data_IF_158158511704
#
_entry.id   IF_158158511704
#
_cell.length_a   1.000
_cell.length_b   1.000
_cell.length_c   1.000
_cell.angle_alpha   90.00
_cell.angle_beta   90.00
_cell.angle_gamma   90.00
#
_symmetry.space_group_name_H-M   'P 1'
#
loop_
_entity.id
_entity.type
_entity.pdbx_description
1 polymer ?
#
# COMPACT_ATOMS: atom_id res chain seq x y z
N UNK A 1 -3.18 7.58 -15.70
CA UNK A 1 -3.87 6.42 -15.79
C UNK A 1 -5.45 6.95 -14.80
N UNK A 2 -6.52 6.23 -15.50
CA UNK A 2 -7.95 5.97 -14.53
C UNK A 2 -7.80 4.93 -14.20
N UNK A 3 -7.86 4.77 -12.55
CA UNK A 3 -7.82 2.95 -11.96
C UNK A 3 -9.57 2.74 -11.75
N UNK A 4 -9.77 2.00 -12.38
CA UNK A 4 -11.31 1.04 -11.93
C UNK A 4 -10.44 0.47 -10.24
N UNK A 5 -11.73 0.13 -9.81
CA UNK A 5 -11.26 -0.47 -8.27
C UNK A 5 -10.64 -2.05 -9.12
N UNK A 6 -10.73 -2.65 -10.33
CA UNK A 6 -10.43 -3.92 -10.54
C UNK A 6 -8.79 -3.45 -10.83
N UNK A 7 -8.71 -2.31 -11.24
CA UNK A 7 -7.14 -1.92 -11.71
C UNK A 7 -6.30 -2.27 -11.09
N UNK A 8 -7.21 -0.68 -9.84
CA UNK A 8 -6.43 -1.14 -8.01
C UNK A 8 -5.88 -2.36 -7.78
N UNK A 9 -6.45 -3.85 -8.24
CA UNK A 9 -6.06 -4.86 -7.49
C UNK A 9 -4.53 -5.31 -8.58
N UNK A 10 -4.56 -4.76 -9.48
CA UNK A 10 -3.26 -5.28 -10.09
C UNK A 10 -1.83 -5.06 -9.86
N UNK A 11 -2.27 -3.77 -9.04
CA UNK A 11 -0.94 -2.96 -8.58
C UNK A 11 -0.74 -3.70 -6.89
N UNK A 12 -1.37 -3.87 -6.18
CA UNK A 12 -1.06 -4.22 -4.95
C UNK A 12 -0.50 -5.87 -4.79
N UNK A 13 -0.09 -6.34 -4.02
CA UNK A 13 0.94 -7.52 -3.28
C UNK A 13 0.38 -7.59 -1.96
N UNK A 14 0.65 -8.88 -1.47
CA UNK A 14 0.96 -9.37 -0.16
C UNK A 14 1.83 -9.28 0.23
N UNK A 15 2.62 -9.33 1.23
CA UNK A 15 3.55 -10.25 1.78
C UNK A 15 3.28 -11.08 3.04
N UNK A 16 3.41 -12.34 3.02
CA UNK A 16 3.42 -13.49 4.16
C UNK A 16 4.42 -13.53 4.10
N UNK A 17 5.07 -13.36 5.40
CA UNK A 17 6.70 -14.14 6.44
C UNK A 17 6.02 -15.07 7.39
N UNK A 18 6.61 -16.14 6.77
CA UNK A 18 6.69 -16.96 8.64
C UNK A 18 7.20 -17.22 9.41
N UNK A 19 6.82 -17.09 10.61
CA UNK A 19 7.05 -16.89 12.10
C UNK A 19 6.72 -17.74 12.83
N UNK A 20 7.09 -18.11 13.68
CA UNK A 20 6.82 -19.64 15.46
C UNK A 20 4.91 -19.09 15.81
N UNK A 21 4.97 -17.84 15.78
CA UNK A 21 3.47 -17.54 16.40
C UNK A 21 2.04 -17.47 15.36
N UNK A 22 2.64 -17.95 14.11
CA UNK A 22 1.98 -17.51 12.43
C UNK A 22 2.37 -16.70 11.82
N UNK A 23 1.80 -16.53 10.52
CA UNK A 23 2.23 -15.90 9.45
C UNK A 23 2.15 -14.07 9.76
N UNK A 24 3.03 -13.55 9.36
CA UNK A 24 3.07 -11.75 9.85
C UNK A 24 2.57 -11.45 8.00
N UNK A 25 1.55 -10.67 8.15
CA UNK A 25 1.04 -10.55 6.78
C UNK A 25 1.16 -9.11 6.70
N UNK A 26 1.39 -8.60 5.22
CA UNK A 26 1.39 -6.80 5.01
C UNK A 26 0.83 -6.84 3.94
N UNK A 27 0.35 -5.79 3.40
CA UNK A 27 0.06 -4.92 2.00
C UNK A 27 1.40 -4.57 1.26
N UNK A 28 1.28 -3.85 0.30
CA UNK A 28 2.27 -3.23 -0.20
C UNK A 28 1.73 -3.17 -1.97
N UNK A 29 2.41 -1.67 -2.46
CA UNK A 29 2.29 -1.28 -3.98
C UNK A 29 3.53 -1.64 -4.52
N UNK A 30 3.04 -1.68 -6.20
CA UNK A 30 4.35 -2.05 -6.96
C UNK A 30 3.99 -0.38 -7.91
N UNK A 31 5.31 0.48 -7.54
CA UNK A 31 5.33 1.95 -7.88
C UNK A 31 6.23 1.55 -9.52
N UNK A 32 6.15 2.61 -10.13
CA UNK A 32 7.45 2.73 -11.29
C UNK A 32 7.78 4.11 -11.37
N UNK A 33 8.62 4.15 -11.03
CA UNK A 33 9.33 5.72 -11.88
C UNK A 33 10.99 5.71 -12.11
N UNK A 34 10.08 6.21 -13.51
CA UNK A 34 10.96 6.17 -14.56
C UNK A 34 11.30 4.65 -15.47
N UNK A 35 12.09 4.47 -15.49
CA UNK A 35 12.12 2.93 -16.07
C UNK A 35 12.61 1.80 -14.92
N UNK A 36 12.45 2.20 -13.43
CA UNK A 36 12.89 1.35 -12.33
C UNK A 36 11.52 1.11 -11.74
N UNK A 37 11.47 -0.20 -11.49
CA UNK A 37 10.53 -0.97 -10.49
C UNK A 37 10.67 -1.10 -8.93
N UNK A 38 9.52 -0.68 -7.85
CA UNK A 38 9.80 -0.48 -6.86
C UNK A 38 8.69 -1.47 -5.93
N UNK A 39 8.86 -2.51 -5.13
CA UNK A 39 7.92 -2.76 -4.04
C UNK A 39 7.74 -1.77 -3.16
N UNK A 40 6.91 -1.32 -2.86
CA UNK A 40 6.53 -0.20 -1.53
C UNK A 40 5.36 -1.05 -0.57
N UNK A 41 6.22 -0.96 0.69
CA UNK A 41 5.13 -1.11 2.08
C UNK A 41 5.32 -0.12 2.91
N UNK A 42 4.70 -0.75 4.54
CA UNK A 42 5.51 0.04 5.00
C UNK A 42 6.52 -0.67 6.03
N UNK A 43 7.28 0.24 6.90
CA UNK A 43 8.51 -0.09 6.86
C UNK A 43 8.86 -0.99 8.07
N UNK A 44 7.49 -1.21 9.00
CA UNK A 44 7.88 -2.29 9.74
C UNK A 44 7.26 -3.41 9.55
N UNK A 45 6.88 -3.54 8.10
CA UNK A 45 6.37 -5.25 7.61
C UNK A 45 7.55 -5.37 6.74
N UNK A 46 7.65 -4.54 6.61
CA UNK A 46 9.50 -5.31 5.74
C UNK A 46 10.68 -5.39 6.94
N UNK A 47 10.80 -5.03 7.95
CA UNK A 47 11.29 -5.56 9.20
C UNK A 47 11.20 -7.03 9.93
N UNK A 48 10.06 -7.29 9.46
CA UNK A 48 9.67 -9.26 9.50
C UNK A 48 9.99 -9.62 8.27
N UNK A 49 10.55 -8.95 7.05
CA UNK A 49 10.70 -10.05 6.24
C UNK A 49 12.06 -10.63 5.91
N UNK A 50 11.82 -11.74 4.76
CA UNK A 50 13.34 -12.24 5.42
C UNK A 50 13.20 -13.66 4.10
N UNK A 51 14.46 -14.18 4.03
CA UNK A 51 14.41 -15.32 2.61
C UNK A 51 13.10 -16.36 2.48
N UNK A 52 12.48 -16.19 3.66
CA UNK A 52 10.87 -17.26 3.52
C UNK A 52 9.93 -16.38 3.04
N UNK A 53 9.70 -15.19 3.09
CA UNK A 53 9.06 -14.44 2.75
C UNK A 53 8.33 -14.50 1.29
N UNK A 54 6.82 -14.53 1.25
CA UNK A 54 6.11 -14.83 -0.05
C UNK A 54 5.60 -13.58 -0.60
N UNK A 55 5.91 -13.31 -1.73
CA UNK A 55 4.63 -12.28 -2.47
C UNK A 55 3.97 -12.82 -3.38
N UNK A 56 2.74 -12.20 -3.04
CA UNK A 56 1.29 -13.15 -3.39
C UNK A 56 0.88 -11.79 -4.43
N UNK A 57 0.78 -11.60 -5.35
CA UNK A 57 0.17 -10.84 -6.64
C UNK A 57 -0.46 -11.79 -7.88
N UNK A 58 -1.54 -11.24 -8.39
CA UNK A 58 -2.26 -11.29 -9.40
C UNK A 58 -1.31 -11.60 -10.63
N UNK A 59 -1.37 -12.95 -11.29
CA UNK A 59 -1.10 -13.03 -12.30
C UNK A 59 -1.69 -12.65 -13.96
N UNK A 60 -1.49 -12.67 -15.08
CA UNK A 60 -2.06 -12.08 -16.45
C UNK A 60 -3.35 -12.15 -16.29
N UNK A 61 -3.93 -13.47 -15.76
CA UNK A 61 -5.11 -13.98 -15.98
C UNK A 61 -6.20 -13.36 -14.65
N UNK A 62 -5.60 -12.86 -13.24
CA UNK A 62 -6.16 -12.46 -12.13
C UNK A 62 -6.01 -13.42 -11.28
N UNK A 63 -5.52 -14.34 -11.79
CA UNK A 63 -5.22 -15.81 -10.48
C UNK A 63 -4.15 -15.23 -9.55
N UNK A 64 -3.81 -15.88 -8.33
CA UNK A 64 -2.79 -15.42 -7.27
C UNK A 64 -1.56 -16.25 -8.27
N UNK A 65 -0.42 -15.31 -7.91
CA UNK A 65 0.57 -15.84 -8.12
C UNK A 65 2.04 -15.59 -6.91
N UNK A 66 2.40 -16.83 -6.65
CA UNK A 66 3.34 -16.58 -5.40
C UNK A 66 4.64 -16.74 -5.71
N UNK A 67 5.53 -15.68 -5.57
CA UNK A 67 7.26 -15.93 -5.65
C UNK A 67 7.64 -15.30 -4.15
N UNK A 68 8.94 -15.94 -4.32
CA UNK A 68 9.94 -15.48 -2.64
C UNK A 68 10.01 -14.08 -2.83
N UNK A 69 10.64 -13.35 -2.44
CA UNK A 69 10.85 -12.04 -2.08
C UNK A 69 12.25 -11.74 -2.62
N UNK A 70 12.95 -12.69 -2.28
CA UNK A 70 14.21 -13.54 -3.25
C UNK A 70 14.59 -13.12 -4.71
N UNK A 71 13.14 -13.14 -5.52
CA UNK A 71 12.99 -13.15 -6.94
C UNK A 71 13.10 -11.91 -7.26
N UNK A 72 12.58 -10.92 -6.47
CA UNK A 72 12.63 -9.83 -6.85
C UNK A 72 13.98 -8.89 -6.19
N UNK A 73 14.58 -9.42 -5.14
CA UNK A 73 15.79 -8.48 -4.86
C UNK A 73 16.25 -9.62 -3.95
N UNK A 74 17.89 -10.18 -5.03
CA UNK A 74 18.24 -11.48 -3.87
C UNK A 74 19.30 -10.66 -2.46
N UNK A 75 19.61 -9.39 -2.92
CA UNK A 75 19.98 -8.89 -1.12
C UNK A 75 18.68 -8.95 -0.42
N UNK A 76 17.85 -8.38 -0.74
CA UNK A 76 16.73 -8.23 0.21
C UNK A 76 17.26 -6.72 0.92
N UNK A 77 17.49 -6.47 -0.58
CA UNK A 77 17.88 -4.59 -0.10
C UNK A 77 16.65 -2.94 0.61
N UNK A 78 15.70 -3.47 1.35
CA UNK A 78 14.82 -2.01 1.57
C UNK A 78 15.38 -1.04 1.64
N UNK A 79 15.29 -0.25 1.28
CA UNK A 79 15.47 1.17 1.79
C UNK A 79 14.48 1.75 2.46
N UNK A 80 15.13 1.64 3.71
CA UNK A 80 13.79 2.45 5.06
C UNK A 80 13.89 3.70 4.83
N UNK A 81 12.47 4.67 5.15
CA UNK A 81 12.75 6.46 5.42
C UNK A 81 13.03 6.61 6.72
N UNK A 82 13.78 7.40 6.90
CA UNK A 82 14.36 7.51 8.37
C UNK A 82 13.48 8.23 9.75
N UNK A 83 12.71 9.18 8.76
CA UNK A 83 11.54 9.33 9.88
C UNK A 83 10.04 8.66 9.78
N UNK A 84 9.70 8.45 8.22
CA UNK A 84 8.11 7.86 8.24
C UNK A 84 7.99 6.23 7.91
N UNK A 85 7.21 5.56 8.52
CA UNK A 85 6.53 4.02 8.09
C UNK A 85 6.59 3.40 6.62
N UNK A 86 7.70 4.12 5.72
CA UNK A 86 7.58 3.46 4.27
C UNK A 86 8.83 3.01 4.17
N UNK A 87 8.91 2.17 3.41
CA UNK A 87 9.92 1.33 2.59
C UNK A 87 10.07 1.26 0.91
N UNK A 88 11.31 0.89 0.49
CA UNK A 88 11.15 0.36 -0.76
C UNK A 88 11.75 -0.54 -1.10
N UNK A 89 11.81 -1.53 -1.80
CA UNK A 89 12.79 -2.41 -2.45
C UNK A 89 12.43 -2.59 -4.09
N UNK A 90 13.90 -1.92 -4.45
CA UNK A 90 14.14 -2.08 -5.80
C UNK A 90 13.81 -3.21 -6.39
N UNK A 91 13.00 -3.50 -7.64
CA UNK A 91 12.96 -4.81 -8.32
C UNK A 91 14.05 -5.08 -9.53
N UNK A 92 14.70 -6.17 -9.21
CA UNK A 92 16.11 -6.74 -10.61
C UNK A 92 15.44 -7.65 -11.07
N UNK A 93 14.66 -7.12 -12.42
CA UNK A 93 14.39 -7.77 -13.21
C UNK A 93 14.86 -8.99 -13.76
N UNK A 94 14.16 -10.02 -14.40
CA UNK A 94 14.65 -11.50 -14.01
C UNK A 94 13.75 -12.28 -14.64
N UNK A 95 13.92 -13.30 -15.31
CA UNK A 95 13.02 -13.97 -16.35
C UNK A 95 11.45 -14.50 -15.65
N UNK A 96 11.30 -14.48 -13.83
CA UNK A 96 10.29 -14.74 -13.73
C UNK A 96 9.59 -13.25 -12.77
N UNK A 97 10.45 -12.54 -13.00
CA UNK A 97 9.33 -11.14 -12.69
C UNK A 97 8.85 -10.14 -13.44
N UNK A 98 9.69 -10.20 -14.60
CA UNK A 98 10.22 -9.39 -15.98
C UNK A 98 8.50 -9.63 -16.72
N UNK A 99 7.90 -10.39 -16.71
CA UNK A 99 6.22 -10.57 -17.32
C UNK A 99 5.28 -10.35 -16.55
N UNK A 100 5.69 -10.38 -15.28
CA UNK A 100 4.44 -9.54 -14.01
C UNK A 100 4.58 -7.94 -14.12
N UNK A 101 5.01 -7.61 -14.70
CA UNK A 101 5.62 -6.27 -13.86
C UNK A 101 5.19 -5.17 -15.42
N UNK A 102 5.10 -6.12 -16.73
CA UNK A 102 4.99 -5.13 -17.82
C UNK A 102 3.90 -4.04 -17.82
N UNK A 103 2.81 -4.24 -17.07
CA UNK A 103 1.49 -3.51 -17.36
C UNK A 103 0.86 -3.41 -15.93
N UNK A 104 1.51 -3.51 -14.56
CA UNK A 104 1.01 -4.06 -13.41
C UNK A 104 2.21 -3.39 -12.48
N UNK A 105 1.90 -1.88 -12.39
CA UNK A 105 2.60 -1.00 -11.56
C UNK A 105 1.34 0.42 -11.67
N UNK A 106 1.58 0.83 -10.64
CA UNK A 106 1.01 2.32 -10.32
C UNK A 106 2.28 3.57 -10.66
N UNK A 107 1.66 4.52 -11.83
CA UNK A 107 2.71 5.49 -11.87
C UNK A 107 3.15 6.76 -11.15
N UNK A 108 4.23 6.64 -11.05
CA UNK A 108 4.93 7.40 -9.38
C UNK A 108 4.70 9.15 -10.10
N UNK A 109 4.09 9.64 -11.08
CA UNK A 109 3.68 10.62 -11.36
C UNK A 109 1.70 11.09 -10.40
N UNK A 110 1.71 10.03 -10.30
CA UNK A 110 0.11 9.81 -9.69
C UNK A 110 0.14 9.63 -8.42
N UNK A 111 1.33 9.60 -7.34
CA UNK A 111 1.49 10.01 -6.09
C UNK A 111 1.10 11.05 -5.77
N UNK A 112 0.50 11.57 -4.72
CA UNK A 112 0.51 12.51 -3.77
C UNK A 112 1.77 13.08 -3.26
N UNK A 113 2.74 13.82 -4.19
CA UNK A 113 3.54 14.04 -3.34
C UNK A 113 3.74 15.62 -2.62
N UNK A 114 2.43 16.33 -2.78
CA UNK A 114 2.16 17.50 -1.73
C UNK A 114 2.15 17.24 -0.35
N UNK A 115 2.09 18.26 0.90
CA UNK A 115 2.07 18.10 1.83
C UNK A 115 0.91 18.45 2.35
N UNK A 116 -0.15 18.09 1.49
CA UNK A 116 -1.41 18.17 1.70
C UNK A 116 -2.18 17.06 2.15
N UNK A 117 -3.13 16.52 2.99
CA UNK A 117 -4.01 15.58 3.36
C UNK A 117 -5.07 15.52 1.97
N UNK A 118 -5.70 14.40 1.07
CA UNK A 118 -6.52 14.81 0.41
C UNK A 118 -8.24 15.08 1.56
N UNK A 119 -8.90 15.79 0.49
CA UNK A 119 -9.83 15.99 1.36
C UNK A 119 -11.01 15.23 1.21
N UNK A 120 -11.69 16.10 2.89
CA UNK A 120 -12.63 15.15 3.25
C UNK A 120 -13.68 14.92 3.05
N UNK A 121 -13.77 15.54 1.81
CA UNK A 121 -15.32 15.17 0.82
C UNK A 121 -15.03 13.82 -0.06
N UNK A 122 -13.77 13.60 -0.39
CA UNK A 122 -12.99 12.86 -1.45
C UNK A 122 -13.16 11.60 -0.67
N UNK A 123 -14.30 10.37 -1.46
CA UNK A 123 -13.97 9.09 -1.16
C UNK A 123 -12.77 8.58 -1.74
N UNK A 124 -12.18 8.42 -0.44
CA UNK A 124 -10.78 7.46 -0.42
C UNK A 124 -10.93 5.73 -0.58
N UNK A 125 -10.23 4.82 -1.55
CA UNK A 125 -10.20 3.37 -1.54
C UNK A 125 -9.09 2.96 -0.89
N UNK A 126 -8.85 1.73 0.30
CA UNK A 126 -7.68 1.13 0.53
C UNK A 126 -8.27 -0.44 0.07
N UNK A 127 -7.03 -0.34 -0.54
CA UNK A 127 -6.92 -1.93 -1.25
C UNK A 127 -5.61 -2.74 -0.56
N UNK A 128 -5.92 -3.74 0.11
CA UNK A 128 -5.31 -4.81 0.46
C UNK A 128 -5.86 -6.20 1.20
N UNK A 129 -4.82 -6.86 2.14
CA UNK A 129 -5.11 -8.06 1.97
C UNK A 129 -5.27 -8.30 3.93
N UNK A 130 -6.24 -7.93 4.46
CA UNK A 130 -6.38 -8.05 5.96
C UNK A 130 -6.54 -9.70 6.67
N UNK A 131 -5.69 -10.04 7.61
CA UNK A 131 -5.55 -11.34 7.62
C UNK A 131 -5.27 -12.01 6.67
N UNK A 132 -4.34 -11.41 5.52
CA UNK A 132 -3.88 -12.73 3.86
C UNK A 132 -5.18 -12.89 3.69
N UNK A 133 -6.19 -12.60 3.83
CA UNK A 133 -8.11 -12.98 2.79
C UNK A 133 -7.52 -11.84 1.64
N UNK A 134 -8.16 -13.05 1.05
CA UNK A 134 -8.03 -12.95 -0.88
C UNK A 134 -6.46 -12.75 -1.27
N UNK A 135 -5.46 -13.18 -0.88
CA UNK A 135 -4.11 -13.83 -1.53
C UNK A 135 -4.08 -15.32 -2.04
N UNK A 136 -4.89 -15.77 -1.10
CA UNK A 136 -4.54 -17.49 -2.20
C UNK A 136 -6.14 -17.91 -2.66
N UNK A 137 -5.76 -19.34 -3.37
CA UNK A 137 -6.85 -19.43 -3.89
C UNK A 137 -7.42 -18.67 -4.58
N UNK A 138 -8.16 -17.72 -4.71
CA UNK A 138 -8.52 -16.61 -5.72
C UNK A 138 -7.85 -15.37 -5.61
N UNK A 139 -7.79 -14.70 -6.25
CA UNK A 139 -6.54 -13.12 -5.85
C UNK A 139 -7.73 -12.60 -5.97
N UNK A 140 -8.24 -11.68 -4.67
CA UNK A 140 -8.69 -10.77 -4.28
C UNK A 140 -8.69 -9.94 -3.07
N UNK A 141 -7.69 -9.11 -3.49
CA UNK A 141 -7.71 -8.20 -2.64
C UNK A 141 -8.79 -7.38 -1.66
N UNK A 142 -8.96 -7.27 -0.27
CA UNK A 142 -10.16 -6.29 0.05
C UNK A 142 -10.66 -5.21 -0.02
N UNK A 143 -11.79 -4.43 -0.66
CA UNK A 143 -11.33 -3.06 -0.66
C UNK A 143 -11.83 -2.38 0.55
N UNK A 144 -12.17 -1.38 1.29
CA UNK A 144 -12.56 -0.58 1.94
C UNK A 144 -12.52 0.92 1.81
N UNK A 145 -13.61 1.83 1.73
CA UNK A 145 -14.15 3.22 1.55
C UNK A 145 -13.73 4.24 2.65
N UNK A 146 -13.11 5.08 2.59
CA UNK A 146 -12.93 5.93 3.87
C UNK A 146 -12.69 6.83 3.51
N UNK A 147 -12.92 8.63 3.99
CA UNK A 147 -12.57 9.74 4.13
C UNK A 147 -11.48 10.42 4.75
N UNK A 148 -11.03 10.62 4.69
CA UNK A 148 -9.99 12.01 5.22
C UNK A 148 -10.43 12.46 6.79
N UNK A 149 -10.06 11.97 7.64
CA UNK A 149 -10.91 12.86 8.98
C UNK A 149 -9.72 13.67 9.66
N UNK A 150 -8.71 13.91 9.07
CA UNK A 150 -7.66 15.23 9.33
C UNK A 150 -6.98 15.60 8.24
N UNK A 151 -6.31 17.03 8.63
CA UNK A 151 -5.71 17.59 7.73
C UNK A 151 -4.25 16.67 8.01
N UNK A 152 -2.67 17.04 7.50
CA UNK A 152 -2.09 16.93 8.07
C UNK A 152 -1.50 16.87 9.46
N UNK A 153 -1.33 16.12 10.28
CA UNK A 153 -1.23 16.10 11.65
C UNK A 153 0.53 14.85 12.13
N UNK A 154 1.16 15.30 13.05
CA UNK A 154 2.81 15.24 13.48
C UNK A 154 2.20 14.88 14.49
N UNK A 155 3.09 13.70 14.73
CA UNK A 155 3.05 12.77 16.09
C UNK A 155 3.61 11.87 16.16
N UNK A 156 4.40 11.21 17.17
CA UNK A 156 5.32 10.34 17.32
C UNK A 156 4.67 8.69 16.50
N UNK A 157 5.53 8.04 16.03
CA UNK A 157 4.78 6.34 15.58
C UNK A 157 4.84 5.66 16.34
N UNK A 158 3.59 4.73 16.78
CA UNK A 158 3.83 4.22 17.69
C UNK A 158 4.87 2.62 17.22
N UNK A 159 5.79 2.43 16.74
CA UNK A 159 6.60 1.38 16.40
C UNK A 159 7.90 1.76 16.51
N UNK A 160 8.10 3.55 16.85
CA UNK A 160 9.74 3.56 16.71
C UNK A 160 9.76 4.84 17.66
N UNK A 161 8.63 5.45 18.14
CA UNK A 161 8.72 7.18 18.99
C UNK A 161 8.82 8.16 18.18
N UNK A 162 9.29 7.90 16.95
CA UNK A 162 9.84 9.27 16.17
C UNK A 162 8.34 9.65 15.18
N UNK A 163 8.53 11.24 15.47
CA UNK A 163 7.33 11.83 15.12
C UNK A 163 8.00 11.97 13.75
N UNK A 164 6.61 11.92 12.86
CA UNK A 164 6.20 11.62 11.46
C UNK A 164 4.88 12.37 11.47
N UNK A 165 4.91 12.75 9.73
CA UNK A 165 3.59 12.97 9.16
C UNK A 165 2.27 12.25 8.69
N UNK A 166 1.51 12.80 9.37
CA UNK A 166 0.07 11.22 8.71
C UNK A 166 -0.89 12.32 8.69
N UNK A 167 -2.03 11.80 7.92
CA UNK A 167 -3.42 12.14 8.00
C UNK A 167 -4.34 10.77 8.60
N UNK A 168 -5.51 10.94 9.12
CA UNK A 168 -6.06 10.04 9.69
C UNK A 168 -7.35 9.79 8.93
N UNK A 169 -7.90 8.84 8.56
CA UNK A 169 -9.02 8.07 7.89
C UNK A 169 -10.22 7.63 9.17
N UNK A 170 -11.74 8.18 9.18
CA UNK A 170 -12.78 7.77 9.50
C UNK A 170 -12.98 6.31 10.13
N UNK A 171 -12.24 5.47 9.11
CA UNK A 171 -12.60 3.92 9.24
C UNK A 171 -11.20 3.28 9.63
N UNK A 172 -11.45 2.12 10.65
CA UNK A 172 -10.18 1.78 11.43
C UNK A 172 -9.87 0.84 10.46
N UNK A 173 -8.41 0.82 10.52
CA UNK A 173 -7.64 -0.79 9.74
C UNK A 173 -7.64 -2.00 10.31
N UNK A 174 -7.18 -2.94 9.64
CA UNK A 174 -7.29 -4.60 10.66
C UNK A 174 -6.23 -5.18 9.89
N UNK A 175 -5.46 -5.64 10.99
CA UNK A 175 -4.03 -5.90 10.58
C UNK A 175 -4.03 -6.76 9.40
N UNK A 176 -2.67 -6.80 8.68
CA UNK A 176 -2.84 -7.29 7.36
C UNK A 176 -3.36 -6.17 6.11
N UNK A 177 -3.72 -5.44 6.83
CA UNK A 177 -3.59 -3.46 5.27
C UNK A 177 -2.38 -2.88 5.56
N UNK A 178 -1.40 -2.83 6.37
CA UNK A 178 -0.09 -2.23 6.73
C UNK A 178 0.44 -2.43 5.35
N UNK A 179 0.89 -0.71 5.18
CA UNK A 179 1.42 -0.74 3.72
C UNK A 179 0.25 -0.90 2.27
N UNK A 180 -0.57 -0.73 2.67
CA UNK A 180 -1.52 -0.97 1.81
C UNK A 180 -2.48 0.40 1.01
N UNK A 181 -2.07 0.55 -0.46
CA UNK A 181 -2.52 1.71 -0.91
C UNK A 181 -3.93 2.38 -0.18
N UNK A 182 -4.17 3.72 -0.33
CA UNK A 182 -4.97 4.81 0.04
C UNK A 182 -5.17 5.40 -1.20
N UNK A 183 -6.39 5.19 -2.28
CA UNK A 183 -6.52 5.92 -3.08
C UNK A 183 -7.56 6.58 -3.60
N UNK A 184 -7.44 8.09 -3.81
CA UNK A 184 -8.89 8.23 -4.40
C UNK A 184 -8.52 7.93 -6.15
N UNK A 185 -9.59 6.79 -6.52
CA UNK A 185 -9.55 6.10 -8.07
C UNK A 185 -10.26 7.03 -9.22
N UNK A 186 -10.31 8.10 -8.68
CA UNK A 186 -10.80 9.17 -9.52
C UNK A 186 -12.21 8.89 -10.01
N UNK A 187 -12.97 8.72 -9.22
CA UNK A 187 -14.49 7.97 -9.95
C UNK A 187 -14.94 9.17 -8.82
N UNK A 188 -16.28 9.94 -9.30
CA UNK A 188 -16.75 10.33 -8.81
C UNK A 188 -18.18 10.30 -8.70
N UNK A 189 -19.24 9.36 -7.79
CA UNK A 189 -20.12 8.89 -8.30
C UNK A 189 -21.55 9.95 -6.99
N UNK A 190 -22.08 10.60 -8.17
CA UNK A 190 -23.34 11.42 -7.59
C UNK A 190 -24.04 10.71 -7.61
N UNK A 191 -25.53 10.76 -7.14
CA UNK A 191 -27.02 10.48 -7.03
C UNK A 191 -27.82 10.35 -8.70
N UNK A 192 -26.91 11.24 -9.57
CA UNK A 192 -27.82 11.12 -10.96
C UNK A 192 -26.87 11.28 -11.79
N UNK A 193 -25.43 11.19 -11.93
CA UNK A 193 -24.54 10.66 -12.45
C UNK A 193 -23.39 10.44 -12.26
N UNK A 194 -22.31 9.49 -12.72
CA UNK A 194 -20.92 9.27 -12.75
C UNK A 194 -19.92 10.07 -13.29
N UNK A 195 -19.13 10.76 -13.11
CA UNK A 195 -18.11 11.42 -13.44
C UNK A 195 -16.59 10.80 -13.24
N UNK A 196 -16.24 10.88 -13.86
CA UNK A 196 -14.26 10.92 -13.28
C UNK A 196 -13.53 11.96 -13.45
N UNK A 197 -12.24 12.46 -12.47
CA UNK A 197 -11.53 13.24 -12.53
C UNK A 197 -10.22 12.67 -13.55
N UNK A 198 -9.44 13.23 -13.74
CA UNK A 198 -8.33 13.04 -14.94
C UNK A 198 -7.59 11.41 -14.76
N UNK A 199 -7.23 11.45 -13.46
CA UNK A 199 -6.49 10.33 -13.37
C UNK A 199 -6.77 9.86 -11.72
N UNK A 200 -6.51 8.59 -11.16
CA UNK A 200 -6.04 8.04 -9.61
C UNK A 200 -5.21 8.87 -9.34
N UNK A 201 -5.05 9.20 -7.91
CA UNK A 201 -3.63 9.54 -7.04
C UNK A 201 -3.76 8.59 -5.48
N UNK A 202 -2.72 8.09 -5.77
CA UNK A 202 -2.16 7.42 -4.15
C UNK A 202 -2.10 8.48 -3.18
N UNK A 203 -2.56 8.86 -2.15
CA UNK A 203 -2.04 9.73 -1.41
C UNK A 203 -1.29 9.17 -0.15
N UNK A 204 -1.35 8.06 0.05
CA UNK A 204 -0.70 7.20 1.41
C UNK A 204 -0.69 5.73 1.12
N UNK A 205 0.26 5.08 2.23
CA UNK A 205 0.31 3.79 2.34
C UNK A 205 -0.15 3.85 3.98
N UNK A 206 -1.26 2.58 4.49
CA UNK A 206 -1.07 2.37 5.81
C UNK A 206 -0.74 1.80 6.47
N UNK A 207 -0.64 3.31 7.67
CA UNK A 207 0.28 2.71 9.06
C UNK A 207 -0.47 1.46 9.91
N UNK A 208 -1.46 1.92 9.97
CA UNK A 208 -1.89 1.38 11.22
C UNK A 208 -3.59 1.83 11.66
N UNK A 209 -3.55 1.42 13.04
CA UNK A 209 -4.48 2.37 13.93
C UNK A 209 -4.61 2.61 14.90
N UNK A 210 -5.07 3.88 15.34
CA UNK A 210 -4.89 4.99 16.47
C UNK A 210 -6.06 4.59 17.37
N UNK A 211 -5.93 3.59 18.24
CA UNK A 211 -6.84 3.53 19.44
C UNK A 211 -6.67 4.06 20.52
N UNK A 212 -7.53 3.90 21.48
CA UNK A 212 -8.02 4.20 22.68
C UNK A 212 -8.32 3.48 23.54
N UNK A 213 -8.75 3.72 25.11
CA UNK A 213 -8.86 2.18 25.98
C UNK A 213 -10.72 2.10 25.82
N UNK A 214 -11.40 3.12 24.88
CA UNK A 214 -12.89 3.17 24.98
C UNK A 214 -13.41 2.50 24.05
N UNK A 215 -12.89 1.84 22.99
CA UNK A 215 -12.97 1.57 21.81
C UNK A 215 -12.79 2.22 20.70
N UNK A 216 -12.52 3.51 20.45
CA UNK A 216 -12.47 4.42 19.80
C UNK A 216 -11.05 4.46 19.10
N UNK A 217 -11.28 4.00 17.45
CA UNK A 217 -10.17 3.57 16.53
C UNK A 217 -10.34 4.49 14.98
N UNK A 218 -9.46 4.95 14.70
CA UNK A 218 -8.94 5.63 13.57
C UNK A 218 -7.88 4.85 12.72
N UNK A 219 -7.93 4.95 11.34
CA UNK A 219 -6.54 4.45 10.75
C UNK A 219 -5.57 5.65 10.28
N UNK A 220 -4.35 4.98 10.39
CA UNK A 220 -3.78 6.22 10.37
C UNK A 220 -2.40 5.87 9.17
N UNK A 221 -2.42 6.94 7.95
CA UNK A 221 -1.76 7.03 6.76
C UNK A 221 -0.58 7.56 7.11
N UNK A 222 0.58 7.08 6.02
CA UNK A 222 2.35 7.48 5.99
C UNK A 222 1.74 8.25 4.59
N UNK A 223 2.15 9.70 4.35
CA UNK A 223 2.07 10.47 3.49
C UNK A 223 2.85 9.67 2.03
N UNK A 224 2.14 9.28 0.84
CA UNK A 224 2.70 9.57 -0.87
C UNK A 224 3.95 10.35 -1.03
N UNK A 225 4.46 11.40 0.17
CA UNK A 225 5.84 12.24 -0.60
C UNK A 225 6.68 12.04 0.25
N UNK A 226 6.61 10.87 1.26
CA UNK A 226 7.69 10.32 1.73
C UNK A 226 7.92 9.15 0.85
N UNK A 227 7.25 8.51 -0.07
CA UNK A 227 7.95 7.76 -1.27
C UNK A 227 9.12 8.20 -2.21
N UNK A 228 8.47 9.78 -2.34
CA UNK A 228 9.20 10.14 -3.36
C UNK A 228 10.95 10.38 -2.35
N UNK A 229 10.71 10.22 -1.39
CA UNK A 229 11.83 10.41 -0.81
C UNK A 229 12.74 9.40 -0.41
N UNK A 230 12.70 8.49 -1.22
CA UNK A 230 13.31 6.87 -0.73
C UNK A 230 13.57 6.46 -2.73
N UNK A 231 13.01 6.94 -3.73
CA UNK A 231 13.27 6.52 -5.11
C UNK A 231 13.56 7.78 -5.34
#
# INVERSE_FOLDING_TARGET
MILTRNDAFRVVFNLTTPSQTGPVVGTGIINKSDEELFLVTASHVAKTCNINTEVILSDQTGGPKTLKLLDFNPKLAWVHHPIADVCALRIVPNALTAPEFSKRFFPFNQLNLTKVAPSRDDELTCVGFPSGLGAYGIFSPLTYRSFASSSMVNFPRSDSFVNSDFFLLENPSVGGYSGCPVFDLGIVINAAMTSTKDKAVCHGIMHGTLSDNSGGKLAIVTPAYYIDELI
#
